data_IF_378338205477
#
_entry.id   IF_378338205477
#
_cell.length_a   1.000
_cell.length_b   1.000
_cell.length_c   1.000
_cell.angle_alpha   90.00
_cell.angle_beta   90.00
_cell.angle_gamma   90.00
#
_symmetry.space_group_name_H-M   'P 1'
#
loop_
_entity.id
_entity.type
_entity.pdbx_description
1 polymer ?
#
# COMPACT_ATOMS: atom_id res chain seq x y z
N UNK A 1 25.58 -22.70 -34.40
CA UNK A 1 24.65 -22.49 -33.66
C UNK A 1 24.29 -21.94 -32.41
N UNK A 2 25.46 -21.26 -31.75
CA UNK A 2 25.40 -20.79 -31.00
C UNK A 2 24.35 -19.21 -30.36
N UNK A 3 23.75 -18.53 -32.01
CA UNK A 3 23.18 -17.21 -32.05
C UNK A 3 21.96 -17.65 -31.85
N UNK A 4 20.76 -18.52 -32.07
CA UNK A 4 19.80 -18.76 -31.60
C UNK A 4 19.14 -18.60 -29.97
N UNK A 5 19.95 -19.55 -29.36
CA UNK A 5 19.72 -19.98 -28.04
C UNK A 5 19.50 -19.00 -26.98
N UNK A 6 20.92 -17.87 -27.36
CA UNK A 6 20.53 -17.00 -26.81
C UNK A 6 19.59 -15.54 -26.88
N UNK A 7 19.48 -15.90 -28.49
CA UNK A 7 17.94 -14.62 -28.38
C UNK A 7 16.74 -15.81 -27.81
N UNK A 8 16.58 -16.80 -27.98
CA UNK A 8 15.11 -17.41 -27.10
C UNK A 8 15.62 -17.49 -25.94
N UNK A 9 16.89 -17.41 -24.92
CA UNK A 9 16.70 -16.71 -23.56
C UNK A 9 16.68 -15.67 -23.43
N UNK A 10 17.08 -14.70 -24.18
CA UNK A 10 16.90 -12.80 -24.10
C UNK A 10 15.20 -12.88 -24.11
N UNK A 11 14.62 -13.50 -25.17
CA UNK A 11 13.12 -13.34 -25.37
C UNK A 11 12.20 -13.87 -24.06
N UNK A 12 13.33 -14.90 -23.47
CA UNK A 12 11.94 -15.53 -22.53
C UNK A 12 12.46 -14.90 -21.32
N UNK A 13 13.51 -14.38 -20.85
CA UNK A 13 13.59 -13.29 -19.52
C UNK A 13 12.69 -11.70 -20.22
N UNK A 14 13.14 -11.62 -21.74
CA UNK A 14 12.06 -10.10 -21.66
C UNK A 14 10.00 -10.78 -21.68
N UNK A 15 10.21 -12.12 -22.16
CA UNK A 15 8.29 -12.18 -21.43
C UNK A 15 8.49 -12.69 -20.30
N UNK A 16 9.29 -12.45 -19.48
CA UNK A 16 9.02 -12.78 -17.76
C UNK A 16 8.58 -11.32 -17.36
N UNK A 17 9.10 -10.37 -18.20
CA UNK A 17 9.34 -9.18 -17.72
C UNK A 17 8.00 -8.64 -18.13
N UNK A 18 7.44 -8.95 -18.84
CA UNK A 18 6.25 -8.17 -19.73
C UNK A 18 4.89 -8.11 -19.42
N UNK A 19 4.70 -9.15 -18.57
CA UNK A 19 3.13 -9.78 -18.45
C UNK A 19 2.44 -9.40 -17.81
N UNK A 20 3.36 -8.42 -16.78
CA UNK A 20 2.22 -8.42 -15.98
C UNK A 20 3.17 -7.10 -15.24
N UNK A 21 2.72 -5.69 -15.93
CA UNK A 21 2.95 -3.87 -15.56
C UNK A 21 2.33 -3.76 -14.14
N UNK A 22 2.92 -4.94 -13.11
CA UNK A 22 2.50 -4.53 -11.79
C UNK A 22 2.90 -3.22 -11.53
N UNK A 23 2.42 -2.47 -10.73
CA UNK A 23 2.85 -0.88 -10.09
C UNK A 23 3.51 -1.47 -9.19
N UNK A 24 4.73 -0.37 -9.12
CA UNK A 24 5.58 -0.26 -8.04
C UNK A 24 4.87 0.64 -6.76
N UNK A 25 5.37 0.09 -5.45
CA UNK A 25 4.88 0.38 -4.04
C UNK A 25 5.50 2.08 -3.85
N UNK A 26 4.62 3.00 -4.03
CA UNK A 26 4.91 4.30 -4.15
C UNK A 26 4.64 4.58 -2.58
N UNK A 27 3.83 4.13 -1.96
CA UNK A 27 3.28 4.96 -0.33
C UNK A 27 1.97 4.31 0.10
N UNK A 28 1.76 5.21 1.00
CA UNK A 28 0.03 4.81 1.32
C UNK A 28 -0.89 4.63 0.34
N UNK A 29 -0.50 5.76 -0.61
CA UNK A 29 -1.71 6.01 -1.65
C UNK A 29 -2.26 4.96 -2.51
N UNK A 30 -1.53 3.90 -2.92
CA UNK A 30 -1.26 2.86 -3.74
C UNK A 30 -1.51 1.72 -2.84
N UNK A 31 -1.33 1.61 -1.40
CA UNK A 31 -0.58 0.11 -1.01
C UNK A 31 -1.46 -0.56 -0.85
N UNK A 32 -2.85 -0.59 -0.75
CA UNK A 32 -4.17 -1.46 -1.03
C UNK A 32 -3.98 -2.46 -2.18
N UNK A 33 -4.30 -1.30 -2.67
CA UNK A 33 -3.94 -1.94 -4.39
C UNK A 33 -2.73 -2.59 -4.69
N UNK A 34 -1.45 -1.90 -4.49
CA UNK A 34 -0.50 -3.05 -4.42
C UNK A 34 -0.50 -4.16 -3.83
N UNK A 35 -0.83 -4.09 -2.30
CA UNK A 35 -0.76 -5.49 -1.94
C UNK A 35 -1.93 -6.55 -2.11
N UNK A 36 -2.38 -6.26 -2.98
CA UNK A 36 -3.49 -7.26 -3.76
C UNK A 36 -2.95 -7.67 -4.80
N UNK A 37 -1.99 -6.74 -5.39
CA UNK A 37 -1.68 -7.26 -6.95
C UNK A 37 -0.26 -8.33 -6.64
N UNK A 38 0.41 -7.83 -5.90
CA UNK A 38 1.69 -8.74 -5.60
C UNK A 38 0.87 -9.92 -4.85
N UNK A 39 0.10 -9.96 -3.83
CA UNK A 39 0.07 -11.52 -3.44
C UNK A 39 -0.96 -12.20 -4.50
N UNK A 40 -1.56 -11.92 -5.62
CA UNK A 40 -2.31 -12.25 -6.71
C UNK A 40 -0.53 -12.85 -7.47
N UNK A 41 0.25 -12.07 -7.51
CA UNK A 41 1.56 -12.31 -8.54
C UNK A 41 1.93 -13.76 -7.50
N UNK A 42 2.40 -13.54 -6.36
CA UNK A 42 3.43 -14.49 -5.44
C UNK A 42 2.56 -15.60 -5.33
N UNK A 43 1.01 -15.45 -5.55
CA UNK A 43 0.45 -16.47 -5.64
C UNK A 43 0.42 -17.55 -7.13
N UNK A 44 0.54 -16.74 -8.09
CA UNK A 44 0.68 -17.62 -9.22
C UNK A 44 1.83 -17.71 -9.68
N UNK A 45 2.95 -17.65 -8.89
CA UNK A 45 4.16 -18.05 -8.45
C UNK A 45 4.63 -19.13 -8.09
N UNK A 46 3.58 -19.92 -7.56
CA UNK A 46 3.68 -20.45 -5.84
C UNK A 46 4.96 -20.27 -5.05
N UNK A 47 4.56 -18.97 -5.01
CA UNK A 47 5.43 -18.75 -3.36
C UNK A 47 5.10 -18.13 -2.82
N UNK A 48 3.43 -17.50 -2.25
CA UNK A 48 2.83 -16.80 -1.30
C UNK A 48 2.67 -17.81 -0.08
N UNK A 49 3.43 -19.17 -0.37
CA UNK A 49 3.95 -20.07 0.72
C UNK A 49 5.42 -19.29 1.88
N UNK A 50 5.98 -18.63 1.28
CA UNK A 50 7.09 -18.28 2.05
C UNK A 50 6.74 -16.87 2.82
N UNK A 51 5.78 -16.13 2.52
CA UNK A 51 4.99 -14.81 3.02
C UNK A 51 4.11 -15.83 4.13
N UNK A 52 3.40 -16.69 3.72
CA UNK A 52 2.10 -17.33 5.04
C UNK A 52 2.67 -18.83 4.98
N UNK A 53 3.27 -19.20 5.20
CA UNK A 53 3.22 -20.73 5.42
C UNK A 53 2.49 -21.36 6.17
N UNK A 54 1.74 -22.13 5.52
CA UNK A 54 0.97 -23.54 6.03
C UNK A 54 1.28 -23.81 7.38
N UNK A 55 0.51 -24.32 8.29
CA UNK A 55 1.43 -24.78 9.97
C UNK A 55 1.99 -26.28 9.50
N UNK A 56 3.51 -26.63 10.04
CA UNK A 56 3.99 -27.41 10.07
C UNK A 56 4.89 -27.67 8.43
N UNK A 57 4.85 -26.57 7.93
CA UNK A 57 5.28 -27.00 6.83
C UNK A 57 6.41 -25.76 6.17
N UNK A 58 7.75 -26.57 6.20
CA UNK A 58 8.96 -25.93 5.72
C UNK A 58 8.80 -24.87 4.99
N UNK A 59 9.61 -23.92 5.03
CA UNK A 59 9.99 -22.87 3.70
C UNK A 59 11.13 -23.43 2.63
N UNK A 60 11.07 -23.70 1.70
CA UNK A 60 12.40 -23.75 0.77
C UNK A 60 12.97 -22.15 0.64
N UNK A 61 14.51 -22.65 1.01
CA UNK A 61 15.31 -21.39 1.18
C UNK A 61 15.20 -20.41 -0.60
N UNK A 62 15.66 -21.18 -1.37
CA UNK A 62 15.64 -20.45 -2.81
C UNK A 62 13.97 -20.03 -2.69
N UNK A 63 13.04 -20.50 -2.38
CA UNK A 63 11.36 -19.83 -2.52
C UNK A 63 11.49 -18.87 -2.34
N UNK A 64 12.32 -18.95 -0.91
CA UNK A 64 12.12 -17.44 0.06
C UNK A 64 12.69 -16.64 -0.60
N UNK A 65 14.61 -16.47 -0.78
CA UNK A 65 15.00 -15.65 -1.43
C UNK A 65 14.07 -14.92 -2.91
N UNK A 66 14.13 -15.86 -3.70
CA UNK A 66 12.88 -15.93 -4.67
C UNK A 66 11.61 -15.08 -4.71
N UNK A 67 10.76 -15.00 -3.87
CA UNK A 67 10.05 -14.04 -3.29
C UNK A 67 10.23 -12.64 -2.17
N UNK A 68 11.24 -13.01 -1.47
CA UNK A 68 11.79 -11.60 -1.07
C UNK A 68 12.64 -10.02 -2.28
N UNK A 69 13.10 -11.35 -3.37
CA UNK A 69 13.15 -10.50 -4.12
C UNK A 69 11.97 -9.79 -5.49
N UNK A 70 11.53 -10.96 -5.41
CA UNK A 70 10.22 -10.39 -6.34
C UNK A 70 9.60 -8.61 -5.29
N UNK A 71 9.41 -9.05 -4.20
CA UNK A 71 8.73 -7.92 -3.45
C UNK A 71 9.03 -6.54 -3.33
N UNK A 72 10.98 -6.74 -3.33
CA UNK A 72 11.87 -5.94 -3.06
C UNK A 72 11.71 -5.08 -4.23
N UNK A 73 11.89 -5.82 -5.75
CA UNK A 73 11.56 -4.79 -6.70
C UNK A 73 10.62 -4.70 -7.48
N UNK A 74 9.71 -4.93 -6.52
CA UNK A 74 8.18 -3.98 -6.80
C UNK A 74 8.09 -2.75 -6.00
N UNK A 75 8.96 -2.27 -5.52
CA UNK A 75 9.49 -1.11 -4.57
C UNK A 75 9.67 -0.03 -5.20
N UNK A 76 9.40 1.35 -5.36
CA UNK A 76 10.23 2.30 -5.43
C UNK A 76 11.22 2.75 -4.48
N UNK A 77 12.71 3.63 -5.03
CA UNK A 77 14.02 3.43 -4.62
C UNK A 77 13.65 3.35 -2.56
N UNK A 78 12.82 5.00 -2.13
CA UNK A 78 12.54 5.60 -1.03
C UNK A 78 11.91 4.49 -0.14
N UNK A 79 11.69 3.68 -0.84
CA UNK A 79 10.52 2.47 0.53
C UNK A 79 11.68 1.35 0.75
N UNK A 80 12.85 1.69 0.05
CA UNK A 80 14.25 0.22 0.60
C UNK A 80 14.18 0.82 2.13
N UNK A 81 13.77 1.62 2.82
CA UNK A 81 14.18 1.56 4.20
C UNK A 81 13.41 0.64 5.17
N UNK A 82 12.36 0.43 4.95
CA UNK A 82 11.71 -0.28 5.28
C UNK A 82 11.83 -2.00 4.92
N UNK A 83 12.97 -2.45 4.05
CA UNK A 83 12.90 -3.41 3.94
C UNK A 83 14.10 -4.03 3.97
N UNK A 84 15.54 -2.72 3.93
CA UNK A 84 17.00 -3.03 4.10
C UNK A 84 17.23 -4.40 5.14
N UNK A 85 16.90 -4.68 6.29
CA UNK A 85 16.78 -5.12 7.96
C UNK A 85 16.40 -6.61 7.67
N UNK A 86 15.20 -6.93 6.36
CA UNK A 86 14.48 -7.74 6.82
C UNK A 86 15.31 -8.96 5.54
N UNK A 87 15.14 -10.30 6.42
CA UNK A 87 15.97 -11.55 6.00
C UNK A 87 15.18 -12.34 4.94
N UNK A 88 13.75 -12.60 5.30
CA UNK A 88 13.01 -13.17 4.56
C UNK A 88 11.72 -12.70 4.50
N UNK A 89 11.42 -13.53 3.13
CA UNK A 89 10.20 -12.66 2.69
C UNK A 89 8.97 -12.13 3.21
N UNK A 90 8.60 -13.56 4.34
CA UNK A 90 7.40 -13.30 5.75
C UNK A 90 7.84 -11.47 6.24
N UNK A 91 9.28 -11.45 6.87
CA UNK A 91 9.69 -10.53 7.72
C UNK A 91 9.52 -9.28 6.60
N UNK A 92 9.77 -9.17 5.23
CA UNK A 92 9.48 -8.11 4.12
C UNK A 92 8.23 -7.84 4.00
N UNK A 93 7.18 -8.56 3.91
CA UNK A 93 5.69 -8.57 3.72
C UNK A 93 5.42 -7.40 4.87
N UNK A 94 5.96 -8.36 5.96
CA UNK A 94 5.04 -7.97 7.61
C UNK A 94 5.53 -6.29 7.60
N UNK A 95 6.97 -6.10 7.35
CA UNK A 95 7.14 -4.71 7.28
C UNK A 95 6.67 -3.49 6.65
N UNK A 96 6.29 -3.92 5.37
CA UNK A 96 5.66 -3.52 4.01
C UNK A 96 4.23 -2.75 5.18
N UNK A 97 3.95 -3.82 5.55
CA UNK A 97 2.10 -3.90 6.00
C UNK A 97 2.22 -2.56 7.55
N UNK A 98 2.93 -3.05 8.15
CA UNK A 98 3.24 -1.95 9.08
C UNK A 98 3.92 -0.54 9.05
N UNK A 99 3.86 -0.66 7.85
CA UNK A 99 4.37 0.85 7.34
C UNK A 99 3.83 1.41 6.86
N UNK A 100 2.77 0.45 5.88
CA UNK A 100 1.62 1.48 4.99
C UNK A 100 0.29 0.97 5.28
N UNK A 101 -0.14 -0.40 6.33
CA UNK A 101 -1.52 -0.37 6.23
C UNK A 101 -2.28 0.44 7.61
N UNK A 102 -1.72 1.64 7.77
CA UNK A 102 -2.21 2.25 8.76
C UNK A 102 -4.05 2.85 8.60
N UNK A 103 -4.07 2.91 7.31
CA UNK A 103 -4.95 3.35 6.35
C UNK A 103 -6.43 3.14 7.51
N UNK A 104 -6.41 1.82 7.91
CA UNK A 104 -7.94 1.77 8.65
C UNK A 104 -8.01 2.77 9.79
N UNK A 105 -7.00 3.41 10.85
CA UNK A 105 -7.23 3.79 11.90
C UNK A 105 -7.27 5.74 11.51
N UNK A 106 -6.20 6.07 10.83
CA UNK A 106 -5.77 7.13 10.10
C UNK A 106 -7.13 7.77 9.72
N UNK A 107 -7.72 6.91 8.70
CA UNK A 107 -8.70 7.35 7.82
C UNK A 107 -10.38 7.58 8.85
N UNK A 108 -10.44 6.60 9.58
CA UNK A 108 -11.39 6.89 10.54
C UNK A 108 -11.21 8.24 11.65
N UNK A 109 -9.77 8.50 12.02
CA UNK A 109 -9.87 9.89 12.47
C UNK A 109 -9.79 10.95 11.69
N UNK A 110 -9.40 10.46 10.63
CA UNK A 110 -9.89 11.43 9.37
C UNK A 110 -11.00 12.23 9.47
N UNK A 111 -11.91 10.92 8.86
CA UNK A 111 -13.43 11.27 8.77
C UNK A 111 -14.10 11.99 10.14
N UNK A 112 -13.52 11.68 11.41
CA UNK A 112 -14.10 11.67 12.66
C UNK A 112 -13.80 13.50 12.81
N UNK A 113 -12.65 13.63 12.26
CA UNK A 113 -11.85 15.09 12.17
C UNK A 113 -13.15 15.71 11.08
N UNK A 114 -12.98 15.47 9.92
CA UNK A 114 -13.67 15.87 9.06
C UNK A 114 -15.73 16.43 9.60
N UNK A 115 -16.24 14.66 10.15
CA UNK A 115 -17.41 15.23 10.79
C UNK A 115 -17.87 16.47 11.85
N UNK A 116 -16.61 16.51 12.90
CA UNK A 116 -16.89 17.10 14.11
C UNK A 116 -16.11 18.87 13.46
N UNK A 117 -15.33 18.94 12.33
CA UNK A 117 -15.47 20.45 11.68
C UNK A 117 -16.17 20.80 10.96
N UNK A 118 -17.12 20.34 10.13
CA UNK A 118 -18.40 20.06 9.70
C UNK A 118 -19.64 20.66 10.70
N UNK A 119 -19.47 20.12 11.67
CA UNK A 119 -20.92 20.37 12.72
C UNK A 119 -20.27 21.55 13.06
N UNK A 120 -19.26 21.27 13.67
CA UNK A 120 -18.93 23.09 14.21
C UNK A 120 -18.70 24.14 13.23
N UNK A 121 -18.39 23.93 11.98
CA UNK A 121 -18.57 25.26 10.93
C UNK A 121 -20.06 25.55 11.27
N UNK A 122 -20.70 24.40 10.96
CA UNK A 122 -22.69 24.51 11.00
C UNK A 122 -23.11 25.67 12.66
N UNK A 123 -22.31 25.05 13.64
CA UNK A 123 -22.67 25.81 14.70
C UNK A 123 -22.54 26.81 15.00
N UNK A 124 -21.44 27.52 14.25
CA UNK A 124 -20.88 28.77 13.90
C UNK A 124 -21.62 29.63 13.02
N UNK A 125 -22.29 29.24 11.71
CA UNK A 125 -22.69 29.76 11.19
C UNK A 125 -23.88 30.13 11.99
N UNK A 126 -24.88 29.01 12.44
CA UNK A 126 -25.99 29.46 13.31
C UNK A 126 -25.74 30.36 14.45
N UNK A 127 -24.43 30.97 15.39
CA UNK A 127 -24.27 31.93 16.14
C UNK A 127 -24.36 33.07 15.42
N UNK A 128 -23.50 33.28 14.14
CA UNK A 128 -23.13 34.34 13.36
C UNK A 128 -24.57 34.92 13.21
N UNK A 129 -25.79 34.30 12.52
CA UNK A 129 -26.93 34.94 11.99
C UNK A 129 -27.26 35.29 13.35
N UNK A 130 -27.12 34.78 14.46
CA UNK A 130 -27.98 35.34 15.84
C UNK A 130 -27.22 36.47 16.04
N UNK A 131 -26.35 36.71 15.75
CA UNK A 131 -25.24 38.35 16.35
C UNK A 131 -25.48 39.11 15.18
N UNK A 132 -26.31 38.82 14.22
CA UNK A 132 -26.37 39.99 13.44
C UNK A 132 -27.65 40.32 13.31
N UNK A 133 -29.03 40.06 14.12
CA UNK A 133 -29.98 40.07 14.24
C UNK A 133 -30.33 40.87 15.68
N UNK A 134 -28.95 40.90 16.69
CA UNK A 134 -29.79 41.97 17.45
C UNK A 134 -29.18 43.51 17.56
N UNK A 135 -28.52 43.47 16.40
CA UNK A 135 -28.68 45.81 16.44
C UNK A 135 -30.02 45.86 15.42
N UNK A 136 -30.94 44.92 15.06
CA UNK A 136 -32.07 45.21 14.34
C UNK A 136 -33.15 45.42 15.25
N UNK A 137 -33.13 44.88 16.37
CA UNK A 137 -34.07 45.13 17.84
C UNK A 137 -34.01 45.78 18.42
N UNK A 138 -32.88 46.37 18.30
CA UNK A 138 -32.53 47.98 19.41
C UNK A 138 -32.63 49.40 18.20
N UNK A 139 -32.71 48.96 16.86
CA UNK A 139 -33.47 50.36 16.17
C UNK A 139 -35.00 50.71 15.80
N UNK A 140 -35.63 50.17 16.79
CA UNK A 140 -36.93 49.93 16.30
C UNK A 140 -37.69 50.51 17.47
N UNK A 141 -37.18 51.72 18.19
CA UNK A 141 -37.89 52.07 19.00
C UNK A 141 -37.97 53.29 18.71
#
# INVERSE_FOLDING_TARGET
MKIVAGKKQKQIAKMFTNMFSLEKLRGRENFATWKFSIKTYLEHEDLWQCVEPSPGKNVDPAKDVKAKAKLILLLELHNYVHVQDCHTAKETWDSLQKAFDDSGLTRKVGFLKDLITTTLDSSNKKSTLARLLIPLISCGI
#
